data_IF_877527817284
#
_entry.id   IF_877527817284
#
_cell.length_a   1.000
_cell.length_b   1.000
_cell.length_c   1.000
_cell.angle_alpha   90.00
_cell.angle_beta   90.00
_cell.angle_gamma   90.00
#
_symmetry.space_group_name_H-M   'P 1'
#
loop_
_entity.id
_entity.type
_entity.pdbx_description
1 polymer ?
#
# COMPACT_ATOMS: atom_id res chain seq x y z
N UNK A 1 11.50 -60.69 -21.50
CA UNK A 1 10.89 -59.99 -22.84
C UNK A 1 9.79 -58.85 -21.95
N UNK A 2 10.85 -57.83 -22.87
CA UNK A 2 10.16 -56.69 -22.78
C UNK A 2 9.52 -55.84 -21.52
N UNK A 3 9.95 -54.36 -21.34
CA UNK A 3 9.96 -53.42 -20.85
C UNK A 3 8.28 -52.93 -21.26
N UNK A 4 7.84 -51.94 -20.24
CA UNK A 4 6.87 -50.78 -21.00
C UNK A 4 7.06 -49.90 -19.49
N UNK A 5 7.83 -48.69 -19.81
CA UNK A 5 7.65 -47.28 -19.37
C UNK A 5 6.44 -47.16 -19.57
N UNK A 6 5.63 -46.39 -18.35
CA UNK A 6 4.82 -45.46 -18.29
C UNK A 6 5.03 -44.62 -17.45
N UNK A 7 5.55 -43.16 -18.05
CA UNK A 7 6.25 -42.08 -18.06
C UNK A 7 5.39 -41.12 -17.08
N UNK A 8 6.06 -40.96 -15.83
CA UNK A 8 5.70 -39.75 -15.01
C UNK A 8 5.81 -38.60 -15.68
N UNK A 9 4.48 -38.48 -15.61
CA UNK A 9 3.50 -36.91 -16.39
C UNK A 9 4.15 -35.81 -15.38
N UNK A 10 4.97 -35.48 -14.92
CA UNK A 10 5.36 -34.51 -14.13
C UNK A 10 5.15 -33.19 -15.03
N UNK A 11 3.61 -32.75 -14.59
CA UNK A 11 3.16 -31.39 -14.84
C UNK A 11 3.83 -30.64 -14.33
N UNK A 12 5.01 -29.87 -14.75
CA UNK A 12 5.79 -28.20 -14.70
C UNK A 12 4.35 -27.47 -14.62
N UNK A 13 4.10 -27.84 -13.06
CA UNK A 13 3.33 -26.13 -13.08
C UNK A 13 3.89 -25.33 -13.49
N UNK A 14 3.82 -24.29 -14.58
CA UNK A 14 4.19 -22.91 -14.64
C UNK A 14 3.77 -22.33 -13.42
N UNK A 15 4.95 -21.98 -12.32
CA UNK A 15 4.79 -21.09 -11.38
C UNK A 15 4.46 -19.10 -12.27
N UNK A 16 3.43 -19.26 -11.90
CA UNK A 16 3.55 -18.11 -11.94
C UNK A 16 3.73 -16.86 -11.08
N UNK A 17 5.38 -16.76 -11.15
CA UNK A 17 5.84 -15.52 -10.38
C UNK A 17 5.28 -14.47 -10.03
N UNK A 18 4.65 -14.13 -8.68
CA UNK A 18 4.52 -12.92 -8.26
C UNK A 18 3.58 -13.13 -7.35
N UNK A 19 3.23 -13.18 -6.05
CA UNK A 19 1.94 -13.12 -5.30
C UNK A 19 1.68 -11.48 -5.00
N UNK A 20 1.98 -10.88 -6.07
CA UNK A 20 1.69 -9.62 -5.95
C UNK A 20 0.15 -9.27 -6.26
N UNK A 21 -0.46 -9.05 -5.70
CA UNK A 21 -2.63 -8.63 -5.63
C UNK A 21 -2.45 -7.16 -5.12
N UNK A 22 -3.57 -6.87 -6.36
CA UNK A 22 -3.94 -5.37 -6.79
C UNK A 22 -5.16 -5.09 -6.43
N UNK A 23 -5.86 -4.72 -5.22
CA UNK A 23 -7.07 -4.34 -5.30
C UNK A 23 -7.65 -3.23 -5.21
N UNK A 24 -8.46 -2.66 -5.94
CA UNK A 24 -9.51 -1.33 -5.98
C UNK A 24 -10.41 -1.09 -5.31
N UNK A 25 -10.82 0.03 -4.54
CA UNK A 25 -11.85 0.61 -4.02
C UNK A 25 -12.51 2.24 -4.75
N UNK A 26 -13.35 2.26 -4.88
CA UNK A 26 -14.44 3.69 -5.20
C UNK A 26 -13.88 4.23 -4.27
N UNK A 27 -14.64 4.12 -2.93
CA UNK A 27 -14.19 4.89 -1.75
C UNK A 27 -14.23 4.16 -0.41
N UNK A 28 -13.41 5.19 0.70
CA UNK A 28 -13.62 4.70 1.96
C UNK A 28 -14.99 3.60 2.42
N UNK A 29 -15.96 4.02 1.80
CA UNK A 29 -17.21 2.76 2.41
C UNK A 29 -17.24 1.59 1.52
N UNK A 30 -17.14 1.48 0.07
CA UNK A 30 -16.30 0.34 -0.25
C UNK A 30 -15.46 -0.63 0.22
N UNK A 31 -13.86 0.06 0.56
CA UNK A 31 -13.39 -0.41 1.18
C UNK A 31 -13.65 -0.90 2.61
N UNK A 32 -14.74 -0.47 3.14
CA UNK A 32 -14.71 -0.98 4.72
C UNK A 32 -15.90 -2.27 4.43
N UNK A 33 -16.87 -1.83 3.57
CA UNK A 33 -17.79 -3.40 3.18
C UNK A 33 -17.10 -4.68 2.62
N UNK A 34 -15.74 -4.38 2.35
CA UNK A 34 -15.07 -5.13 1.44
C UNK A 34 -13.85 -6.01 2.89
N UNK A 35 -13.93 -5.25 3.80
CA UNK A 35 -13.17 -5.25 5.04
C UNK A 35 -11.63 -4.95 4.69
N UNK A 36 -11.10 -4.20 3.69
CA UNK A 36 -9.76 -3.82 3.79
C UNK A 36 -9.07 -3.54 4.58
N UNK A 37 -9.81 -2.31 5.40
CA UNK A 37 -8.51 -2.40 6.41
C UNK A 37 -8.77 -3.33 7.52
N UNK A 38 -8.87 -4.68 7.66
CA UNK A 38 -9.21 -6.08 8.52
C UNK A 38 -7.67 -7.06 8.02
N UNK A 39 -7.79 -6.92 6.60
CA UNK A 39 -6.42 -7.27 6.21
C UNK A 39 -5.37 -6.76 6.50
N UNK A 40 -5.40 -5.31 6.86
CA UNK A 40 -4.13 -4.57 7.72
C UNK A 40 -3.15 -3.54 6.38
N UNK A 41 -3.48 -3.86 5.13
CA UNK A 41 -3.02 -3.47 3.76
C UNK A 41 -2.72 -1.31 4.32
N UNK A 42 -4.00 -1.73 4.09
CA UNK A 42 -4.45 0.19 4.32
C UNK A 42 -4.35 1.19 5.34
N UNK A 43 -3.97 2.45 5.39
CA UNK A 43 -4.02 3.20 6.23
C UNK A 43 -5.25 3.39 6.92
N UNK A 44 -5.26 3.12 8.46
CA UNK A 44 -6.43 2.99 8.68
C UNK A 44 -6.83 4.73 9.17
N UNK A 45 -5.62 5.81 8.70
CA UNK A 45 -6.30 7.09 9.00
C UNK A 45 -6.60 7.86 6.90
N UNK A 46 -7.28 7.03 6.23
CA UNK A 46 -7.85 7.84 5.39
C UNK A 46 -9.11 8.48 5.60
N UNK A 47 -9.16 9.46 5.20
CA UNK A 47 -9.89 10.82 5.31
C UNK A 47 -11.21 10.28 4.56
N UNK A 48 -12.80 10.58 5.26
CA UNK A 48 -13.46 10.55 4.80
C UNK A 48 -13.90 10.65 3.39
N UNK A 49 -13.18 11.64 3.03
CA UNK A 49 -13.24 11.67 1.92
C UNK A 49 -13.04 11.09 0.87
N UNK A 50 -11.93 10.05 1.12
CA UNK A 50 -11.49 9.36 0.17
C UNK A 50 -11.78 8.37 -0.66
N UNK A 51 -11.15 8.68 -2.28
CA UNK A 51 -11.78 7.86 -3.53
C UNK A 51 -10.46 7.64 -4.41
N UNK A 52 -10.98 6.70 -4.75
CA UNK A 52 -10.16 5.71 -6.08
C UNK A 52 -9.18 4.84 -5.27
N UNK A 53 -8.84 4.31 -4.18
CA UNK A 53 -8.08 3.77 -3.40
C UNK A 53 -7.60 2.01 -4.36
N UNK A 54 -6.06 2.61 -4.72
CA UNK A 54 -5.73 1.24 -4.95
C UNK A 54 -4.50 0.92 -4.51
N UNK A 55 -4.65 -0.22 -4.13
CA UNK A 55 -4.12 -1.08 -3.03
C UNK A 55 -3.29 -2.38 -3.34
N UNK A 56 -1.65 -2.37 -3.42
CA UNK A 56 -0.95 -3.44 -4.20
C UNK A 56 -0.43 -3.92 -3.31
N UNK A 57 -0.12 -5.39 -2.80
CA UNK A 57 0.39 -6.16 -1.39
C UNK A 57 1.34 -7.08 -2.46
N UNK A 58 2.73 -7.14 -1.96
CA UNK A 58 3.58 -8.15 -2.06
C UNK A 58 3.35 -9.32 -0.99
N UNK A 59 2.86 -10.32 -1.21
CA UNK A 59 2.06 -11.37 0.00
C UNK A 59 3.50 -12.57 0.31
N UNK A 60 5.18 -12.22 -0.35
CA UNK A 60 5.90 -13.17 0.25
C UNK A 60 6.76 -12.19 0.51
N UNK A 61 6.47 -10.70 0.30
CA UNK A 61 7.79 -9.84 0.71
C UNK A 61 6.59 -9.19 2.24
N UNK A 62 5.60 -9.32 2.42
CA UNK A 62 4.77 -8.39 3.17
C UNK A 62 4.65 -7.31 3.46
N UNK A 63 4.63 -6.54 2.08
CA UNK A 63 4.80 -5.25 1.82
C UNK A 63 3.96 -4.87 0.60
N UNK A 64 3.51 -3.78 1.74
CA UNK A 64 1.83 -2.78 0.87
C UNK A 64 1.98 -1.58 0.49
N UNK A 65 1.28 -1.25 -0.84
CA UNK A 65 1.88 0.24 -1.08
C UNK A 65 0.32 0.50 -1.77
N UNK A 66 0.06 1.78 -1.90
CA UNK A 66 -1.21 2.02 -2.54
C UNK A 66 -1.37 3.30 -3.07
N UNK A 67 -2.54 3.91 -3.78
CA UNK A 67 -2.54 5.38 -4.33
C UNK A 67 -4.11 5.86 -3.64
N UNK A 68 -4.54 7.07 -3.68
CA UNK A 68 -5.89 7.33 -3.03
C UNK A 68 -5.82 8.63 -3.63
N UNK A 69 -7.38 9.42 -3.73
CA UNK A 69 -7.54 10.63 -3.83
C UNK A 69 -8.39 10.86 -2.40
N UNK A 70 -8.36 12.49 -2.63
CA UNK A 70 -9.34 12.60 -0.91
C UNK A 70 -9.50 14.56 -1.35
N UNK A 71 -10.29 15.01 -0.67
CA UNK A 71 -10.81 16.44 -0.66
C UNK A 71 -9.60 17.01 -0.34
N UNK A 72 -8.84 18.34 -0.83
CA UNK A 72 -7.78 19.33 -0.17
C UNK A 72 -8.36 19.82 1.07
N UNK A 73 -9.31 20.05 1.53
CA UNK A 73 -10.44 20.62 2.89
C UNK A 73 -9.87 19.19 4.31
N UNK A 74 -9.80 18.18 3.37
CA UNK A 74 -9.43 17.10 4.56
C UNK A 74 -7.61 16.44 4.65
N UNK A 75 -6.59 17.88 4.29
CA UNK A 75 -5.15 17.66 3.98
C UNK A 75 -5.02 17.58 6.04
N UNK A 76 -5.50 18.49 6.35
CA UNK A 76 -5.38 18.47 7.88
C UNK A 76 -5.59 16.87 8.91
N UNK A 77 -6.60 16.37 8.18
CA UNK A 77 -7.14 15.33 8.93
C UNK A 77 -6.12 14.08 8.92
N UNK A 78 -4.39 13.95 8.45
CA UNK A 78 -3.73 12.92 8.81
C UNK A 78 -3.11 13.57 10.29
N UNK A 79 -2.91 14.80 9.89
CA UNK A 79 -2.16 15.31 11.57
C UNK A 79 -2.82 15.02 12.95
N UNK A 80 -4.32 15.42 12.43
CA UNK A 80 -5.62 15.41 13.82
C UNK A 80 -5.55 13.66 14.24
N UNK A 81 -5.69 12.85 13.28
CA UNK A 81 -5.42 11.20 13.73
C UNK A 81 -4.17 10.97 14.36
N UNK A 82 -3.04 11.89 14.47
CA UNK A 82 -1.75 11.75 14.89
C UNK A 82 -0.84 11.11 13.93
N UNK A 83 -1.04 11.52 12.63
CA UNK A 83 0.14 11.10 12.29
C UNK A 83 1.25 12.47 11.85
N UNK A 84 2.91 11.90 11.80
CA UNK A 84 3.64 13.02 12.46
C UNK A 84 4.75 13.38 11.20
N UNK A 85 4.69 14.72 10.29
CA UNK A 85 5.28 15.23 9.23
C UNK A 85 6.67 14.71 9.55
N UNK A 86 7.35 14.26 8.52
CA UNK A 86 8.83 13.84 8.12
C UNK A 86 9.79 14.18 7.23
N UNK A 87 10.86 15.01 7.34
CA UNK A 87 11.69 15.29 6.12
C UNK A 87 12.40 13.55 5.48
N UNK A 88 12.11 13.22 4.29
CA UNK A 88 12.76 12.01 3.55
C UNK A 88 14.49 12.57 3.33
N UNK A 89 15.60 12.31 3.78
CA UNK A 89 16.93 12.73 3.78
C UNK A 89 17.05 12.76 2.47
N UNK A 90 18.24 13.88 2.42
CA UNK A 90 18.78 13.83 0.56
C UNK A 90 19.71 12.43 0.20
N UNK A 91 20.11 11.79 1.22
CA UNK A 91 20.92 10.81 0.85
C UNK A 91 20.17 9.44 0.34
N UNK A 92 18.67 9.21 0.87
CA UNK A 92 17.92 8.50 0.15
C UNK A 92 16.98 8.16 -1.04
N UNK A 93 17.62 7.97 -2.19
CA UNK A 93 17.45 7.88 -3.00
C UNK A 93 16.06 6.84 -3.47
N UNK A 94 14.69 7.51 -3.86
CA UNK A 94 13.31 6.25 -3.63
C UNK A 94 12.26 7.10 -3.97
N UNK A 95 11.21 6.29 -4.35
CA UNK A 95 10.38 6.87 -4.26
C UNK A 95 9.69 8.00 -3.38
N UNK A 96 9.61 7.51 -2.43
CA UNK A 96 9.22 8.17 -0.92
C UNK A 96 10.01 10.19 -1.00
N UNK A 97 11.59 10.02 -1.37
CA UNK A 97 12.01 11.52 -1.73
C UNK A 97 11.58 11.77 -2.99
N UNK A 98 11.45 10.80 -4.33
CA UNK A 98 10.71 11.56 -5.25
C UNK A 98 9.72 12.43 -4.98
N UNK A 99 8.57 11.48 -4.52
CA UNK A 99 7.07 12.42 -4.30
C UNK A 99 7.79 13.70 -3.32
N UNK A 100 8.18 13.44 -2.33
CA UNK A 100 8.56 14.89 -2.12
C UNK A 100 9.14 16.25 -2.45
N UNK A 101 9.85 15.47 -3.33
CA UNK A 101 10.97 16.65 -4.18
C UNK A 101 9.21 17.37 -4.99
N UNK A 102 8.77 16.73 -5.86
CA UNK A 102 7.37 16.69 -6.19
C UNK A 102 6.53 17.37 -5.64
N UNK A 103 6.60 17.88 -4.54
CA UNK A 103 5.70 18.73 -3.21
C UNK A 103 4.41 18.17 -2.75
N UNK A 104 5.25 16.52 -2.63
CA UNK A 104 4.07 15.98 -1.51
C UNK A 104 4.84 16.13 0.18
N UNK A 105 3.82 16.30 1.44
CA UNK A 105 4.31 16.39 1.99
C UNK A 105 4.27 14.66 2.86
N UNK A 106 5.43 14.04 3.12
CA UNK A 106 5.81 12.86 4.18
C UNK A 106 5.50 12.60 5.46
N UNK A 107 4.50 12.15 5.85
CA UNK A 107 3.48 11.58 6.97
C UNK A 107 4.58 9.98 7.62
N UNK A 108 4.48 9.77 8.67
CA UNK A 108 4.66 8.62 9.36
C UNK A 108 3.56 8.58 10.18
N UNK A 109 2.48 6.96 10.06
CA UNK A 109 2.07 6.85 11.16
C UNK A 109 1.97 5.27 11.83
N UNK A 110 2.47 5.14 12.72
CA UNK A 110 2.43 3.70 13.83
C UNK A 110 0.72 3.63 14.30
N UNK A 111 0.97 2.85 14.52
CA UNK A 111 -0.35 1.71 14.86
C UNK A 111 0.04 -0.08 14.86
N UNK A 112 -0.19 -0.18 15.99
CA UNK A 112 0.21 -2.15 16.43
C UNK A 112 1.54 -2.24 16.02
N UNK A 113 1.73 -3.17 14.80
CA UNK A 113 2.95 -3.76 14.33
C UNK A 113 3.20 -3.16 12.78
N UNK A 114 2.98 -2.23 12.70
CA UNK A 114 2.56 -2.05 11.35
C UNK A 114 3.34 0.19 11.41
N UNK A 115 4.06 0.02 10.48
CA UNK A 115 4.05 1.53 9.86
C UNK A 115 4.15 2.43 9.29
N UNK A 116 3.06 3.45 8.57
CA UNK A 116 3.05 3.63 7.45
C UNK A 116 3.72 5.14 6.85
N UNK A 117 3.88 5.37 5.82
CA UNK A 117 4.39 6.45 5.28
C UNK A 117 3.44 6.81 4.19
N UNK A 118 3.10 7.70 4.68
CA UNK A 118 1.80 8.44 3.69
C UNK A 118 1.98 9.65 3.12
N UNK A 119 2.25 9.48 1.48
CA UNK A 119 2.83 10.94 1.37
C UNK A 119 1.41 11.39 0.81
N UNK A 120 1.15 12.67 0.89
CA UNK A 120 -0.03 13.53 0.43
C UNK A 120 0.37 14.88 -0.25
N UNK A 121 -0.11 15.11 -1.17
CA UNK A 121 0.01 16.49 -2.19
C UNK A 121 -1.56 17.33 -1.68
N UNK A 122 -1.14 18.49 -1.44
CA UNK A 122 -2.47 19.72 -1.43
C UNK A 122 -3.42 19.41 -2.41
N UNK A 123 -3.50 19.41 -3.74
CA UNK A 123 -4.47 18.78 -4.88
C UNK A 123 -5.03 17.38 -4.16
N UNK A 124 -4.84 17.05 -2.76
CA UNK A 124 -5.84 16.03 -2.91
C UNK A 124 -5.67 14.92 -3.82
N UNK A 125 -4.02 14.24 -3.44
CA UNK A 125 -3.05 13.47 -3.84
C UNK A 125 -2.76 12.33 -3.04
N UNK A 126 -2.79 11.08 -2.97
CA UNK A 126 -2.42 10.63 -1.72
C UNK A 126 -1.51 9.20 -2.58
N UNK A 127 -0.50 8.78 -1.72
CA UNK A 127 0.27 7.74 -1.64
C UNK A 127 0.81 6.61 -0.40
N UNK A 128 0.93 5.70 -0.32
CA UNK A 128 1.54 5.40 0.82
C UNK A 128 2.09 3.69 0.74
N UNK A 129 2.69 3.57 1.99
CA UNK A 129 3.69 2.38 1.90
C UNK A 129 3.72 1.86 3.34
N UNK A 130 3.34 0.48 3.44
CA UNK A 130 3.28 -0.06 4.79
C UNK A 130 4.44 -0.95 5.15
N UNK A 131 4.89 -0.81 5.67
CA UNK A 131 6.27 -1.57 6.74
C UNK A 131 6.13 -2.12 7.90
N UNK A 132 6.27 -3.53 8.46
CA UNK A 132 6.53 -3.97 9.68
C UNK A 132 7.20 -3.11 11.00
N UNK A 133 6.70 -2.81 11.29
CA UNK A 133 7.66 -2.34 13.00
C UNK A 133 8.16 -3.84 13.17
N UNK A 134 9.49 -3.98 13.36
CA UNK A 134 10.63 -5.37 13.82
C UNK A 134 10.93 -4.84 15.62
#
# INVERSE_FOLDING_TARGET
MQRTFIILLSSLILGCTDDIVTTKFTDLRHAKAEHAFERGWLPPILPPSTKNIIETNDLDLNKGKGSFTFSPTDLKYFSDQGAIPIKISTVNHGTKKEMQDQGFQIFVYAKDSSLWYIAVHPEGKGNYWIELIK
#
